data_IF_210758925453
#
_entry.id   IF_210758925453
#
_cell.length_a   1.000
_cell.length_b   1.000
_cell.length_c   1.000
_cell.angle_alpha   90.00
_cell.angle_beta   90.00
_cell.angle_gamma   90.00
#
_symmetry.space_group_name_H-M   'P 1'
#
loop_
_entity.id
_entity.type
_entity.pdbx_description
1 polymer ?
#
# COMPACT_ATOMS: atom_id res chain seq x y z
N UNK A 1 41.58 46.13 -14.88
CA UNK A 1 41.14 44.96 -13.89
C UNK A 1 42.00 43.86 -13.67
N UNK A 2 42.44 43.99 -11.87
CA UNK A 2 43.33 43.44 -11.92
C UNK A 2 43.99 41.83 -12.12
N UNK A 3 44.67 41.16 -12.55
CA UNK A 3 45.13 39.76 -12.78
C UNK A 3 44.87 39.09 -11.66
N UNK A 4 44.92 39.63 -10.43
CA UNK A 4 44.57 39.08 -9.19
C UNK A 4 42.40 38.53 -9.24
N UNK A 5 42.19 39.49 -9.54
CA UNK A 5 40.59 39.29 -9.44
C UNK A 5 40.11 38.93 -10.79
N UNK A 6 40.50 38.28 -11.85
CA UNK A 6 40.68 37.42 -12.55
C UNK A 6 40.68 36.17 -12.10
N UNK A 7 41.79 35.79 -11.44
CA UNK A 7 42.14 34.61 -10.90
C UNK A 7 41.17 34.44 -10.11
N UNK A 8 40.75 34.94 -8.96
CA UNK A 8 40.15 34.73 -7.82
C UNK A 8 38.43 34.40 -8.98
N UNK A 9 37.89 35.27 -9.45
CA UNK A 9 36.66 34.69 -10.02
C UNK A 9 36.88 33.38 -10.73
N UNK A 10 37.76 33.11 -11.52
CA UNK A 10 37.70 31.93 -12.17
C UNK A 10 38.23 30.43 -11.53
N UNK A 11 38.85 30.82 -10.21
CA UNK A 11 38.35 29.90 -9.05
C UNK A 11 37.21 29.65 -8.67
N UNK A 12 36.68 30.62 -8.21
CA UNK A 12 35.20 30.83 -7.76
C UNK A 12 33.96 30.24 -8.34
N UNK A 13 33.99 30.32 -9.95
CA UNK A 13 33.21 29.22 -10.71
C UNK A 13 33.70 28.32 -11.11
N UNK A 14 34.96 27.71 -11.07
CA UNK A 14 35.32 26.62 -10.96
C UNK A 14 34.75 25.75 -9.13
N UNK A 15 34.87 26.56 -8.18
CA UNK A 15 34.40 25.74 -7.34
C UNK A 15 33.10 25.71 -7.01
N UNK A 16 31.88 26.60 -7.65
CA UNK A 16 31.01 26.61 -8.23
C UNK A 16 30.60 25.75 -8.98
N UNK A 17 30.89 25.49 -9.82
CA UNK A 17 30.52 24.20 -11.03
C UNK A 17 30.72 23.08 -10.54
N UNK A 18 31.80 22.59 -9.43
CA UNK A 18 32.10 21.36 -8.37
C UNK A 18 30.42 20.38 -7.68
N UNK A 19 30.40 21.63 -7.52
CA UNK A 19 28.89 21.23 -6.61
C UNK A 19 27.87 21.03 -7.49
N UNK A 20 27.58 20.80 -8.54
CA UNK A 20 26.58 20.88 -9.33
C UNK A 20 26.85 19.22 -9.91
N UNK A 21 27.67 18.62 -9.83
CA UNK A 21 27.85 17.08 -10.13
C UNK A 21 27.71 16.42 -8.87
N UNK A 22 26.14 16.39 -8.16
CA UNK A 22 26.02 15.53 -7.01
C UNK A 22 24.20 14.22 -7.13
N UNK A 23 24.98 13.60 -7.18
CA UNK A 23 24.52 12.36 -6.16
C UNK A 23 23.04 12.08 -7.77
N UNK A 24 23.56 11.83 -8.96
CA UNK A 24 22.28 10.73 -9.81
C UNK A 24 22.31 9.80 -9.07
N UNK A 25 23.75 8.83 -9.06
CA UNK A 25 23.61 7.73 -8.58
C UNK A 25 22.97 7.19 -7.41
N UNK A 26 22.93 8.16 -6.27
CA UNK A 26 22.04 8.15 -4.84
C UNK A 26 20.66 8.22 -5.04
N UNK A 27 20.24 9.10 -6.05
CA UNK A 27 19.01 8.43 -5.85
C UNK A 27 18.52 7.30 -6.46
N UNK A 28 19.72 6.63 -7.68
CA UNK A 28 19.05 5.84 -8.13
C UNK A 28 19.05 4.35 -7.26
N UNK A 29 19.65 4.58 -6.07
CA UNK A 29 20.03 3.08 -5.60
C UNK A 29 18.16 2.73 -4.80
N UNK A 30 17.44 2.07 -5.04
CA UNK A 30 16.63 1.55 -4.67
C UNK A 30 17.12 1.48 -2.47
N UNK A 31 16.08 2.46 -1.72
CA UNK A 31 16.50 2.63 -0.40
C UNK A 31 16.79 0.78 -0.34
N UNK A 32 17.51 0.41 1.14
CA UNK A 32 17.87 -0.65 1.89
C UNK A 32 16.28 -1.36 1.91
N UNK A 33 16.43 -2.75 1.56
CA UNK A 33 15.12 -3.55 1.82
C UNK A 33 13.81 -3.40 0.73
N UNK A 34 14.01 -2.72 0.01
CA UNK A 34 12.87 -2.90 -0.92
C UNK A 34 13.53 -3.95 -2.10
N UNK A 35 12.40 -5.11 -2.30
CA UNK A 35 13.03 -5.66 -2.91
C UNK A 35 12.54 -5.48 -4.66
N UNK A 36 13.01 -5.30 -5.25
CA UNK A 36 12.91 -5.40 -6.82
C UNK A 36 11.73 -6.30 -7.76
N UNK A 37 10.53 -5.95 -7.92
CA UNK A 37 9.95 -7.18 -8.01
C UNK A 37 10.28 -7.23 -9.56
N UNK A 38 10.96 -8.31 -10.02
CA UNK A 38 11.48 -8.15 -11.38
C UNK A 38 11.55 -9.84 -12.15
N UNK A 39 10.59 -10.41 -11.16
CA UNK A 39 10.34 -12.17 -12.27
C UNK A 39 8.94 -12.35 -11.36
N UNK A 40 8.14 -13.43 -12.23
CA UNK A 40 7.13 -14.06 -12.16
C UNK A 40 6.27 -14.33 -10.54
N UNK A 41 7.71 -15.32 -9.44
CA UNK A 41 7.24 -15.70 -8.51
C UNK A 41 7.24 -14.00 -7.38
N UNK A 42 7.94 -13.15 -7.73
CA UNK A 42 7.55 -12.24 -6.96
C UNK A 42 6.82 -11.55 -6.94
N UNK A 43 5.80 -11.63 -8.20
CA UNK A 43 4.26 -11.04 -8.26
C UNK A 43 3.54 -11.70 -7.96
N UNK A 44 3.51 -13.08 -7.98
CA UNK A 44 2.85 -13.84 -7.29
C UNK A 44 3.03 -13.84 -5.47
N UNK A 45 4.45 -13.85 -5.33
CA UNK A 45 3.96 -13.40 -3.52
C UNK A 45 3.72 -12.04 -3.12
N UNK A 46 3.89 -11.27 -4.13
CA UNK A 46 3.25 -9.78 -3.63
C UNK A 46 1.78 -10.04 -3.68
N UNK A 47 1.36 -10.60 -4.67
CA UNK A 47 -0.18 -10.99 -4.94
C UNK A 47 -1.05 -11.64 -3.31
N UNK A 48 0.41 -12.55 -2.75
CA UNK A 48 -0.61 -13.08 -1.42
C UNK A 48 -0.71 -11.59 -0.21
N UNK A 49 -0.24 -10.35 -0.35
CA UNK A 49 -0.44 -9.20 0.20
C UNK A 49 -1.58 -8.16 -0.32
N UNK A 50 -2.59 -9.04 -1.37
CA UNK A 50 -3.33 -8.12 -1.96
C UNK A 50 -5.02 -8.62 -1.84
N UNK A 51 -4.68 -9.70 -0.87
CA UNK A 51 -6.49 -10.22 -0.36
C UNK A 51 -6.43 -9.75 1.15
N UNK A 52 -7.20 -9.13 1.45
CA UNK A 52 -7.93 -8.51 2.65
C UNK A 52 -7.56 -9.55 3.92
N UNK A 53 -7.48 -8.85 5.02
CA UNK A 53 -7.01 -9.56 6.60
C UNK A 53 -8.80 -9.18 6.85
N UNK A 54 -9.15 -8.80 6.89
CA UNK A 54 -10.68 -8.30 7.11
C UNK A 54 -11.88 -8.18 5.95
N UNK A 55 -12.91 -8.43 6.42
CA UNK A 55 -13.57 -8.82 5.16
C UNK A 55 -15.39 -7.56 5.73
N UNK A 56 -15.46 -6.98 4.93
CA UNK A 56 -16.96 -5.83 4.67
C UNK A 56 -17.93 -6.79 4.59
N UNK A 57 -17.72 -7.72 4.31
CA UNK A 57 -19.10 -8.61 4.30
C UNK A 57 -19.45 -8.76 5.52
N UNK A 58 -18.59 -8.85 6.95
CA UNK A 58 -18.84 -8.84 7.99
C UNK A 58 -19.38 -7.95 8.83
N UNK A 59 -19.19 -6.35 8.23
CA UNK A 59 -19.51 -5.45 8.56
C UNK A 59 -20.53 -5.13 8.15
N UNK A 60 -21.34 -5.24 6.80
CA UNK A 60 -22.55 -4.92 6.17
C UNK A 60 -23.39 -6.61 7.05
N UNK A 61 -23.26 -7.64 6.94
CA UNK A 61 -24.04 -8.40 8.06
C UNK A 61 -24.37 -8.06 9.39
N UNK A 62 -23.18 -7.51 10.27
CA UNK A 62 -23.68 -6.68 11.30
C UNK A 62 -24.59 -5.59 11.49
N UNK A 63 -24.89 -4.96 10.25
CA UNK A 63 -25.88 -3.87 10.32
C UNK A 63 -27.21 -4.09 9.67
N UNK A 64 -26.97 -5.21 9.33
CA UNK A 64 -28.39 -6.45 8.19
C UNK A 64 -29.34 -6.60 9.48
N UNK A 65 -30.61 -6.90 9.26
CA UNK A 65 -31.30 -7.71 10.02
C UNK A 65 -31.38 -8.87 9.93
N UNK A 66 -30.36 -9.38 10.08
CA UNK A 66 -29.52 -11.00 9.79
C UNK A 66 -29.27 -10.98 11.26
N UNK A 67 -28.75 -10.48 11.65
CA UNK A 67 -28.74 -10.54 13.08
C UNK A 67 -29.25 -10.17 14.46
N UNK A 68 -29.04 -10.49 15.35
CA UNK A 68 -30.19 -10.21 16.53
C UNK A 68 -29.16 -10.09 17.64
N UNK A 69 -29.95 -9.30 18.56
CA UNK A 69 -29.13 -9.22 20.26
C UNK A 69 -29.91 -10.48 21.07
N UNK A 70 -29.56 -11.21 21.61
CA UNK A 70 -29.90 -12.33 22.70
C UNK A 70 -29.55 -11.61 23.51
N UNK A 71 -28.85 -10.51 23.99
CA UNK A 71 -28.52 -9.94 25.48
C UNK A 71 -27.02 -10.13 26.52
N UNK A 72 -28.09 -11.02 27.49
CA UNK A 72 -26.90 -11.86 28.12
C UNK A 72 -26.54 -13.01 27.90
N UNK A 73 -27.22 -13.59 26.69
CA UNK A 73 -26.45 -14.97 26.04
C UNK A 73 -26.10 -14.94 24.98
N UNK A 74 -25.84 -13.49 24.30
CA UNK A 74 -24.81 -13.07 23.24
C UNK A 74 -23.25 -14.14 23.58
N UNK A 75 -22.41 -14.33 22.50
CA UNK A 75 -21.20 -14.84 22.78
C UNK A 75 -20.56 -13.72 23.54
N UNK A 76 -19.36 -14.02 23.71
CA UNK A 76 -18.38 -12.84 24.03
C UNK A 76 -18.40 -12.16 22.53
N UNK A 77 -19.26 -10.77 22.93
CA UNK A 77 -18.80 -9.81 21.63
C UNK A 77 -17.93 -8.71 22.13
N UNK A 78 -17.22 -8.01 20.95
CA UNK A 78 -15.87 -6.52 20.94
C UNK A 78 -16.81 -5.51 21.05
N UNK A 79 -17.22 -4.79 21.41
CA UNK A 79 -17.51 -3.33 21.60
C UNK A 79 -17.79 -2.64 19.91
N UNK A 80 -16.87 -3.05 19.71
CA UNK A 80 -16.90 -2.95 17.80
C UNK A 80 -17.83 -3.13 17.53
N UNK A 81 -18.53 -4.77 17.83
CA UNK A 81 -19.48 -5.56 16.94
C UNK A 81 -20.79 -4.88 17.81
N UNK A 82 -20.91 -4.50 18.83
CA UNK A 82 -21.86 -3.99 19.51
C UNK A 82 -22.72 -2.61 19.20
N UNK A 83 -21.34 -1.71 18.79
CA UNK A 83 -21.48 -0.33 18.47
C UNK A 83 -21.60 -0.30 16.94
N UNK A 84 -21.26 -0.98 16.30
CA UNK A 84 -21.44 -1.19 14.56
C UNK A 84 -22.56 -1.51 14.54
N UNK A 85 -23.33 -2.96 15.30
CA UNK A 85 -24.89 -3.01 15.20
C UNK A 85 -26.22 -2.38 15.87
N UNK A 86 -25.80 -1.42 16.60
CA UNK A 86 -26.47 -0.37 17.21
C UNK A 86 -26.04 0.34 16.70
N UNK A 87 -25.71 1.05 15.49
CA UNK A 87 -25.31 2.35 14.60
C UNK A 87 -24.97 2.99 15.45
N UNK A 88 -24.09 3.21 16.42
CA UNK A 88 -23.42 4.02 17.26
C UNK A 88 -22.18 4.32 16.57
N UNK A 89 -21.97 5.95 16.97
CA UNK A 89 -20.12 6.06 16.66
C UNK A 89 -19.09 4.72 17.39
N UNK A 90 -18.21 3.92 16.68
CA UNK A 90 -17.74 3.09 16.81
C UNK A 90 -16.17 4.18 17.22
N UNK A 91 -15.49 3.73 18.31
CA UNK A 91 -14.62 4.63 18.96
C UNK A 91 -13.09 3.69 18.88
N UNK A 92 -13.14 2.28 18.83
CA UNK A 92 -12.06 1.67 18.70
C UNK A 92 -11.05 2.04 18.47
N UNK A 93 -9.86 1.83 18.59
CA UNK A 93 -8.53 2.18 18.04
C UNK A 93 -7.58 0.84 17.65
N UNK A 94 -8.38 -0.26 18.34
CA UNK A 94 -7.39 -1.35 18.11
C UNK A 94 -7.56 -2.32 16.97
N UNK A 95 -6.91 -3.91 16.64
CA UNK A 95 -7.80 -4.52 15.67
C UNK A 95 -8.86 -5.07 15.66
N UNK A 96 -10.05 -4.31 15.25
CA UNK A 96 -10.92 -4.74 15.11
C UNK A 96 -12.34 -3.48 14.88
N UNK A 97 -11.17 -2.93 14.67
CA UNK A 97 -12.17 -1.13 14.35
C UNK A 97 -12.37 -1.08 13.25
N UNK A 98 -12.89 -0.05 12.75
CA UNK A 98 -13.29 0.54 11.20
C UNK A 98 -12.30 1.17 10.96
N UNK A 99 -11.40 1.47 11.63
CA UNK A 99 -9.76 1.74 11.13
C UNK A 99 -9.26 0.53 10.01
N UNK A 100 -9.26 -0.55 10.88
CA UNK A 100 -8.57 -1.59 10.53
C UNK A 100 -8.97 -1.93 9.33
N UNK A 101 -10.47 -2.56 8.92
CA UNK A 101 -11.19 -2.75 8.14
C UNK A 101 -10.62 -1.64 6.64
N UNK A 102 -10.09 -0.17 7.23
CA UNK A 102 -10.22 0.54 6.16
C UNK A 102 -8.70 0.41 5.80
N UNK A 103 -7.49 0.37 6.43
CA UNK A 103 -5.88 -0.18 6.51
C UNK A 103 -6.20 -1.10 5.80
N UNK A 104 -6.68 -2.23 5.87
CA UNK A 104 -6.67 -3.78 5.84
C UNK A 104 -6.70 -3.77 4.09
N UNK A 105 -8.22 -2.92 3.48
CA UNK A 105 -8.06 -2.45 2.32
C UNK A 105 -7.65 -1.50 1.80
N UNK A 106 -6.83 -0.44 1.78
CA UNK A 106 -5.85 0.02 1.46
C UNK A 106 -4.84 -0.42 1.16
N UNK A 107 -3.77 -1.29 2.08
CA UNK A 107 -2.82 -2.52 2.21
C UNK A 107 -2.94 -3.32 1.20
N UNK A 108 -4.08 -3.46 1.17
CA UNK A 108 -4.68 -4.92 0.08
C UNK A 108 -4.71 -4.37 -1.26
N UNK A 109 -5.49 -3.14 -1.85
CA UNK A 109 -5.52 -2.40 -3.17
C UNK A 109 -3.60 -1.86 -3.64
N UNK A 110 -2.77 -1.25 -2.11
CA UNK A 110 -1.44 -1.14 -2.69
C UNK A 110 -0.91 -2.18 -3.36
N UNK A 111 -0.65 -3.33 -2.70
CA UNK A 111 -0.01 -4.55 -3.24
C UNK A 111 -0.96 -4.87 -4.37
N UNK A 112 -1.97 -5.30 -4.87
CA UNK A 112 -2.90 -5.41 -6.32
C UNK A 112 -2.31 -3.93 -7.59
N UNK A 113 -2.00 -2.87 -6.73
CA UNK A 113 -1.48 -2.26 -8.04
C UNK A 113 -0.42 -1.98 -7.96
N UNK A 114 1.00 -1.99 -7.40
CA UNK A 114 1.78 -2.21 -7.59
C UNK A 114 2.43 -3.76 -8.02
N UNK A 115 1.59 -4.72 -7.92
CA UNK A 115 1.68 -6.47 -8.70
C UNK A 115 1.25 -5.68 -10.04
N UNK A 116 0.25 -4.81 -10.51
CA UNK A 116 -0.33 -4.75 -12.01
C UNK A 116 1.17 -3.67 -12.41
N UNK A 117 1.96 -2.80 -12.20
CA UNK A 117 2.53 -2.21 -12.55
C UNK A 117 3.68 -2.95 -12.81
N UNK A 118 4.34 -4.26 -11.56
CA UNK A 118 5.42 -4.84 -11.95
C UNK A 118 4.77 -6.02 -13.69
N UNK A 119 3.67 -6.28 -13.37
CA UNK A 119 3.30 -7.26 -14.70
C UNK A 119 3.08 -6.76 -16.22
N UNK A 120 3.46 -4.88 -16.19
CA UNK A 120 3.27 -3.88 -16.98
C UNK A 120 4.82 -4.28 -18.04
N UNK A 121 5.61 -4.29 -16.69
CA UNK A 121 6.66 -4.19 -16.91
C UNK A 121 7.67 -5.18 -17.60
N UNK A 122 7.39 -6.49 -17.42
CA UNK A 122 7.56 -8.00 -17.63
C UNK A 122 6.57 -7.91 -19.05
N UNK A 123 7.92 -9.44 -19.84
CA UNK A 123 7.22 -9.73 -20.74
C UNK A 123 6.10 -10.63 -20.37
N UNK A 124 5.40 -10.80 -22.04
CA UNK A 124 3.36 -11.64 -21.52
C UNK A 124 3.76 -13.01 -21.31
N UNK A 125 3.47 -13.36 -20.17
CA UNK A 125 3.08 -15.16 -20.36
C UNK A 125 1.69 -15.21 -19.83
N UNK A 126 1.56 -17.16 -19.54
CA UNK A 126 0.68 -17.77 -19.30
C UNK A 126 0.38 -16.83 -17.79
N UNK A 127 1.10 -17.06 -16.71
CA UNK A 127 1.13 -16.91 -15.43
C UNK A 127 0.81 -15.29 -15.16
N UNK A 128 1.30 -14.50 -15.89
CA UNK A 128 1.50 -12.97 -16.22
C UNK A 128 -0.17 -12.98 -16.21
N UNK A 129 -0.81 -13.61 -17.27
CA UNK A 129 -2.06 -13.47 -17.59
C UNK A 129 -2.70 -13.62 -16.09
N UNK A 130 -2.66 -14.26 -15.28
CA UNK A 130 -3.22 -15.48 -14.39
C UNK A 130 -3.39 -14.26 -13.65
N UNK A 131 -2.20 -14.10 -13.13
CA UNK A 131 -1.50 -13.16 -12.09
C UNK A 131 -1.99 -11.59 -12.09
N UNK A 132 -2.59 -10.94 -13.51
CA UNK A 132 -3.14 -9.88 -13.64
C UNK A 132 -4.98 -10.22 -13.83
N UNK A 133 -5.52 -10.72 -13.67
CA UNK A 133 -6.82 -11.75 -13.12
C UNK A 133 -7.11 -11.26 -11.82
N UNK A 134 -6.11 -12.09 -10.90
CA UNK A 134 -6.02 -12.09 -9.67
C UNK A 134 -6.11 -10.83 -9.11
N UNK A 135 -5.16 -10.27 -9.33
CA UNK A 135 -5.02 -8.41 -8.96
C UNK A 135 -6.06 -7.42 -9.15
N UNK A 136 -6.69 -7.62 -10.48
CA UNK A 136 -7.62 -7.17 -10.90
C UNK A 136 -8.59 -7.19 -9.90
N UNK A 137 -9.03 -8.70 -9.67
CA UNK A 137 -10.04 -8.94 -8.85
C UNK A 137 -9.75 -8.43 -7.60
N UNK A 138 -8.61 -8.50 -7.07
CA UNK A 138 -8.30 -8.49 -5.62
C UNK A 138 -8.94 -6.67 -5.43
N UNK A 139 -8.11 -6.09 -6.18
CA UNK A 139 -8.36 -4.54 -6.42
C UNK A 139 -10.30 -4.30 -6.52
N UNK A 140 -10.91 -4.94 -7.47
CA UNK A 140 -12.21 -4.64 -7.24
C UNK A 140 -12.82 -4.74 -5.59
N UNK A 141 -12.02 -6.16 -5.45
CA UNK A 141 -13.05 -6.46 -4.20
C UNK A 141 -12.88 -5.37 -2.91
N UNK A 142 -11.73 -5.02 -3.10
CA UNK A 142 -11.31 -3.74 -1.60
C UNK A 142 -11.92 -2.60 -2.00
N UNK A 143 -11.66 -2.28 -3.32
CA UNK A 143 -12.73 -1.46 -3.72
C UNK A 143 -14.98 -1.55 -3.45
N UNK A 144 -14.60 -2.20 -3.44
CA UNK A 144 -16.16 -2.38 -3.47
C UNK A 144 -16.62 -2.09 -1.80
#
# INVERSE_FOLDING_TARGET
MNKLLKYTYAATVMLGASCMVSCDDFLDTTPDNRTTIDNEQKVQNLLVGAYPDTDHIYVAELVSDNIDDYGENNPETEHFCEDTWAWKDEKEEDNESLEEFWQSSLVSISAANEALKAIEAMPASPVMQEAKGEALMCRAYNYF
#
